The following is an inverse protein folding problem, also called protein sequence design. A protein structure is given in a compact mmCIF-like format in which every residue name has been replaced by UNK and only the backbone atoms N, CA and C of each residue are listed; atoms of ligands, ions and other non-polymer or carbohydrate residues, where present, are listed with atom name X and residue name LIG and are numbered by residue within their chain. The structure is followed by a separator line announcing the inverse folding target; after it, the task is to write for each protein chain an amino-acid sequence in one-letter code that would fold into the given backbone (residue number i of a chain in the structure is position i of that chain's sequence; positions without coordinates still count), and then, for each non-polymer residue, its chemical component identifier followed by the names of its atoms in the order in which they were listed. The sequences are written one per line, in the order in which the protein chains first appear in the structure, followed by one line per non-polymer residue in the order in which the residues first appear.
data_IF_426555482725
#
_entry.id   IF_426555482725
#
_cell.length_a   1.000
_cell.length_b   1.000
_cell.length_c   1.000
_cell.angle_alpha   90.00
_cell.angle_beta   90.00
_cell.angle_gamma   90.00
#
_symmetry.space_group_name_H-M   'P 1'
#
loop_
_entity.id
_entity.type
_entity.pdbx_description
1 polymer ?
#
# COMPACT_ATOMS: atom_id res chain seq x y z
N UNK A 1 21.59 -10.03 11.83
CA UNK A 1 21.62 -8.51 10.66
C UNK A 1 21.56 -7.42 11.82
N UNK A 2 20.93 -6.96 12.61
CA UNK A 2 20.75 -6.00 13.11
C UNK A 2 22.34 -5.14 13.31
N UNK A 3 22.76 -6.20 14.16
CA UNK A 3 24.34 -5.63 14.42
C UNK A 3 25.07 -5.55 13.45
N UNK A 4 24.76 -5.84 12.53
CA UNK A 4 25.35 -5.59 10.95
C UNK A 4 24.78 -4.11 10.08
N UNK A 5 24.22 -3.51 10.89
CA UNK A 5 23.30 -2.26 9.97
C UNK A 5 21.99 -2.47 9.35
N UNK A 6 20.97 -3.74 9.38
CA UNK A 6 19.81 -3.88 9.25
C UNK A 6 18.68 -2.79 9.83
N UNK A 7 18.65 -1.89 9.70
CA UNK A 7 18.00 -0.63 10.17
C UNK A 7 15.70 -0.97 9.92
N UNK A 8 15.49 -1.49 9.01
CA UNK A 8 14.15 -1.90 8.36
C UNK A 8 13.72 -3.24 7.92
N UNK A 9 12.55 -3.53 8.25
CA UNK A 9 12.68 -4.67 6.95
C UNK A 9 11.55 -4.84 6.51
N UNK A 10 11.01 -4.74 5.08
CA UNK A 10 9.90 -4.73 4.70
C UNK A 10 8.53 -6.03 5.00
N UNK A 11 7.50 -5.08 5.27
CA UNK A 11 6.67 -6.63 5.43
C UNK A 11 5.73 -7.06 4.51
N UNK A 12 6.61 -7.38 3.50
CA UNK A 12 6.25 -8.16 2.46
C UNK A 12 5.88 -9.53 2.38
N UNK A 13 5.26 -10.00 1.65
CA UNK A 13 4.39 -11.72 1.47
C UNK A 13 3.24 -11.89 2.30
N UNK A 14 2.55 -10.55 2.92
CA UNK A 14 1.35 -10.87 3.60
C UNK A 14 0.16 -10.95 2.82
N UNK A 15 -0.17 -10.67 1.66
CA UNK A 15 -0.82 -10.94 0.71
C UNK A 15 -2.16 -10.18 1.73
N UNK A 16 -2.70 -11.69 1.72
CA UNK A 16 -4.06 -11.82 2.63
C UNK A 16 -3.72 -12.68 3.81
N UNK A 17 -3.94 -12.11 5.41
CA UNK A 17 -3.10 -12.67 6.45
C UNK A 17 -4.33 -13.57 6.95
N UNK A 18 -5.13 -14.57 5.86
CA UNK A 18 -5.79 -15.56 6.09
C UNK A 18 -5.16 -16.61 5.21
N UNK A 19 -5.06 -17.71 6.72
CA UNK A 19 -4.26 -18.77 5.78
C UNK A 19 -4.76 -19.86 5.04
N UNK A 20 -6.70 -19.97 4.93
CA UNK A 20 -6.66 -20.75 3.66
C UNK A 20 -6.80 -19.87 2.74
N UNK A 21 -6.53 -18.44 2.00
CA UNK A 21 -6.52 -17.45 1.14
C UNK A 21 -5.42 -18.04 0.68
N UNK A 22 -3.94 -18.02 1.72
CA UNK A 22 -3.06 -17.93 1.40
C UNK A 22 -2.50 -19.04 0.64
N UNK A 23 -2.91 -20.52 0.99
CA UNK A 23 -2.90 -21.64 0.34
C UNK A 23 -3.15 -21.37 -0.97
N UNK A 24 -4.46 -20.64 -1.28
CA UNK A 24 -4.93 -20.72 -2.74
C UNK A 24 -3.93 -20.16 -3.98
N UNK A 25 -3.11 -19.03 -2.96
CA UNK A 25 -2.08 -18.11 -4.03
C UNK A 25 -0.85 -18.96 -4.07
N UNK A 26 -0.57 -19.83 -3.13
CA UNK A 26 0.87 -20.26 -3.70
C UNK A 26 0.73 -21.69 -2.72
N UNK A 27 1.42 -23.17 -3.42
CA UNK A 27 1.74 -23.72 -2.66
C UNK A 27 2.44 -23.50 -1.26
N UNK A 28 3.30 -23.00 -1.74
CA UNK A 28 4.25 -22.66 -0.51
C UNK A 28 4.44 -21.60 0.33
N UNK A 29 3.14 -20.98 -0.02
CA UNK A 29 3.21 -19.57 0.89
C UNK A 29 3.00 -19.85 2.66
N UNK A 30 4.15 -19.22 3.31
CA UNK A 30 4.04 -18.64 4.74
C UNK A 30 2.62 -18.44 5.22
N UNK A 31 2.42 -19.41 6.29
CA UNK A 31 0.93 -19.30 7.25
C UNK A 31 0.91 -18.09 7.89
N UNK A 32 -0.39 -17.36 8.14
CA UNK A 32 -0.54 -16.30 9.01
C UNK A 32 0.45 -16.17 9.83
N UNK A 33 0.26 -17.46 10.82
CA UNK A 33 1.07 -17.70 12.70
C UNK A 33 2.12 -17.21 12.48
N UNK A 34 3.00 -17.80 11.11
CA UNK A 34 4.48 -17.49 11.24
C UNK A 34 5.02 -16.20 10.33
N UNK A 35 4.22 -15.63 9.96
CA UNK A 35 4.36 -14.30 9.15
C UNK A 35 4.17 -13.57 10.45
N UNK A 36 3.16 -13.49 11.11
CA UNK A 36 3.10 -12.94 12.50
C UNK A 36 4.56 -13.22 13.41
N UNK A 37 4.73 -14.29 13.68
CA UNK A 37 6.13 -14.52 14.36
C UNK A 37 7.55 -13.63 14.01
N UNK A 38 7.26 -13.98 12.62
CA UNK A 38 8.53 -13.26 11.81
C UNK A 38 8.30 -12.08 12.45
N UNK A 39 7.28 -11.32 12.20
CA UNK A 39 6.96 -9.12 12.37
C UNK A 39 7.26 -8.99 13.73
N UNK A 40 6.70 -9.84 15.13
CA UNK A 40 6.91 -9.69 16.16
C UNK A 40 8.21 -9.74 16.60
N UNK A 41 8.75 -11.30 16.34
CA UNK A 41 10.38 -11.10 16.33
C UNK A 41 11.39 -9.92 15.82
N UNK A 42 10.91 -9.42 14.55
CA UNK A 42 11.13 -8.11 14.16
C UNK A 42 11.12 -7.15 14.82
N UNK A 43 10.05 -6.88 15.41
CA UNK A 43 9.76 -5.56 16.81
C UNK A 43 10.14 -5.53 17.46
N UNK A 44 10.61 -6.89 18.31
CA UNK A 44 10.97 -7.31 19.38
C UNK A 44 12.72 -7.09 19.31
N UNK A 45 13.08 -6.47 18.35
CA UNK A 45 14.50 -6.89 18.48
C UNK A 45 14.48 -5.44 17.99
N UNK A 46 13.53 -4.34 17.90
CA UNK A 46 13.63 -2.67 17.76
C UNK A 46 14.02 -2.73 16.08
N UNK A 47 13.52 -4.21 15.26
CA UNK A 47 13.38 -3.65 13.73
C UNK A 47 12.26 -3.22 13.40
N UNK A 48 12.04 -1.63 12.97
CA UNK A 48 10.77 -1.57 12.37
C UNK A 48 10.10 -2.20 10.97
N UNK A 49 8.97 -2.36 10.71
CA UNK A 49 8.60 -3.04 9.66
C UNK A 49 7.54 -2.11 8.74
N UNK A 50 7.39 -2.49 7.47
CA UNK A 50 5.75 -1.57 7.06
C UNK A 50 5.16 -3.24 7.22
N UNK A 51 3.82 -2.44 6.93
CA UNK A 51 2.48 -3.59 6.83
C UNK A 51 2.00 -3.84 5.49
N UNK A 52 1.40 -4.88 4.83
CA UNK A 52 1.14 -4.65 3.26
C UNK A 52 -0.06 -5.28 3.30
N UNK A 53 -1.36 -5.34 2.36
CA UNK A 53 -2.51 -6.30 2.14
C UNK A 53 -1.80 -6.05 0.86
N UNK A 54 -2.42 -7.42 -0.13
CA UNK A 54 -2.94 -7.19 -2.12
C UNK A 54 -4.03 -7.60 -1.88
N UNK A 55 -4.94 -7.02 -2.71
CA UNK A 55 -6.50 -7.32 -2.76
C UNK A 55 -7.05 -7.44 -3.97
N UNK A 56 -8.22 -7.35 -4.29
CA UNK A 56 -8.72 -8.10 -5.42
C UNK A 56 -8.59 -8.84 -6.28
N UNK A 57 -8.18 -9.81 -5.95
CA UNK A 57 -7.92 -10.90 -6.22
C UNK A 57 -8.46 -12.33 -6.05
N UNK A 58 -8.95 -12.95 -4.69
CA UNK A 58 -9.72 -14.19 -4.39
C UNK A 58 -10.39 -13.77 -3.19
N UNK A 59 -9.61 -12.74 -2.50
CA UNK A 59 -10.51 -11.77 -1.43
C UNK A 59 -11.82 -11.29 -1.61
N UNK A 60 -12.29 -10.80 -0.33
CA UNK A 60 -13.22 -9.93 -0.13
C UNK A 60 -13.30 -9.24 1.08
N UNK A 61 -14.43 -8.14 1.30
CA UNK A 61 -14.61 -7.57 2.58
C UNK A 61 -14.16 -7.91 3.74
N UNK A 62 -14.70 -9.43 3.95
CA UNK A 62 -14.48 -9.43 5.46
C UNK A 62 -13.11 -10.40 5.55
N UNK A 63 -11.84 -10.54 4.34
CA UNK A 63 -10.86 -10.88 4.44
C UNK A 63 -9.97 -9.80 4.97
N UNK A 64 -10.48 -8.51 4.13
CA UNK A 64 -9.90 -7.18 4.90
C UNK A 64 -9.82 -7.05 5.97
N UNK A 65 -11.25 -7.16 6.43
CA UNK A 65 -11.62 -6.81 7.96
C UNK A 65 -10.59 -6.96 8.75
N UNK A 66 -10.62 -8.46 8.74
CA UNK A 66 -10.12 -9.63 9.83
C UNK A 66 -8.55 -9.04 9.39
N UNK A 67 -7.74 -8.97 8.41
CA UNK A 67 -6.13 -8.55 8.29
C UNK A 67 -6.06 -6.79 8.68
N UNK A 68 -7.04 -6.09 8.51
CA UNK A 68 -6.89 -4.67 9.24
C UNK A 68 -6.92 -5.31 11.26
N UNK A 69 -7.65 -5.45 11.75
CA UNK A 69 -7.49 -6.14 12.54
C UNK A 69 -6.47 -6.83 13.61
N UNK A 70 -6.08 -7.68 12.56
CA UNK A 70 -4.74 -8.03 12.73
C UNK A 70 -3.74 -7.15 12.95
N UNK A 71 -3.34 -6.44 12.05
CA UNK A 71 -2.44 -5.51 12.03
C UNK A 71 -2.35 -4.82 13.05
N UNK A 72 -3.42 -4.35 13.65
CA UNK A 72 -4.43 -3.46 14.65
C UNK A 72 -3.75 -3.83 15.77
N UNK A 73 -4.08 -5.16 15.94
CA UNK A 73 -3.61 -5.75 17.55
C UNK A 73 -2.58 -6.06 17.17
N UNK A 74 -1.20 -6.31 16.08
CA UNK A 74 -0.14 -6.42 16.69
C UNK A 74 0.28 -4.92 16.73
N UNK A 75 0.66 -4.39 15.82
CA UNK A 75 0.87 -3.01 16.20
C UNK A 75 0.68 -2.24 17.81
N UNK A 76 -0.69 -2.76 18.33
CA UNK A 76 -0.99 -2.59 19.43
C UNK A 76 -0.11 -3.21 20.72
N UNK A 77 0.23 -4.38 20.74
CA UNK A 77 1.21 -4.78 21.11
C UNK A 77 3.00 -4.84 20.91
N UNK A 78 3.15 -4.38 19.99
CA UNK A 78 4.65 -4.22 19.50
C UNK A 78 5.10 -3.03 18.93
N UNK A 79 4.18 -2.04 18.47
CA UNK A 79 4.38 -0.51 17.80
C UNK A 79 5.44 -0.74 16.88
N UNK A 80 5.57 -1.77 16.12
CA UNK A 80 6.42 -1.72 15.09
C UNK A 80 6.66 -1.44 13.94
N UNK A 81 4.96 -1.46 13.60
CA UNK A 81 4.66 -1.26 12.07
C UNK A 81 4.99 0.20 11.36
N UNK A 82 5.94 1.14 10.63
CA UNK A 82 5.91 2.10 10.25
C UNK A 82 4.80 2.66 9.15
N UNK A 83 4.24 1.65 8.50
CA UNK A 83 3.15 2.53 7.30
C UNK A 83 2.34 1.03 7.38
N UNK A 84 1.02 1.42 6.33
CA UNK A 84 0.14 0.37 5.84
C UNK A 84 0.26 0.30 4.04
N UNK A 85 0.48 0.08 3.51
CA UNK A 85 0.60 -0.15 2.04
C UNK A 85 -0.84 -1.29 1.17
N UNK A 86 -1.70 -0.86 1.26
CA UNK A 86 -2.30 -1.37 0.37
C UNK A 86 -2.48 -1.73 -1.51
N UNK A 87 -1.96 -2.86 -1.85
CA UNK A 87 -1.56 -3.37 -3.17
C UNK A 87 -2.65 -3.33 -3.99
N UNK A 88 -3.15 -2.91 -5.05
CA UNK A 88 -3.83 -3.93 -5.56
C UNK A 88 -3.54 -4.69 -6.76
N UNK A 89 -4.59 -5.75 -6.73
CA UNK A 89 -3.92 -6.95 -7.90
C UNK A 89 -3.92 -6.45 -9.64
N UNK A 90 -2.73 -7.13 -9.88
CA UNK A 90 -2.74 -6.49 -11.12
C UNK A 90 -2.62 -7.89 -11.83
N UNK A 91 -3.45 -8.39 -12.56
CA UNK A 91 -4.39 -9.58 -13.19
C UNK A 91 -3.46 -10.14 -14.36
N UNK A 92 -3.25 -9.16 -15.13
CA UNK A 92 -2.86 -9.44 -16.61
C UNK A 92 -1.98 -10.55 -17.08
N UNK A 93 -1.02 -10.62 -16.79
CA UNK A 93 0.13 -11.59 -17.12
C UNK A 93 0.81 -12.22 -15.88
N UNK A 94 -0.34 -12.01 -14.37
CA UNK A 94 -0.25 -12.84 -13.34
C UNK A 94 -0.84 -14.56 -13.60
N UNK A 95 0.33 -15.42 -13.01
CA UNK A 95 -0.03 -16.77 -13.10
C UNK A 95 -1.21 -17.18 -12.57
N UNK A 96 -1.66 -16.43 -11.34
CA UNK A 96 -3.00 -16.65 -10.55
C UNK A 96 -4.14 -16.35 -11.47
N UNK A 97 -4.01 -15.37 -12.23
CA UNK A 97 -5.45 -15.24 -12.97
C UNK A 97 -5.27 -16.06 -14.36
N UNK A 98 -3.83 -15.94 -15.41
CA UNK A 98 -4.05 -16.83 -16.61
C UNK A 98 -4.32 -17.88 -16.12
N UNK A 99 -4.01 -18.62 -15.15
CA UNK A 99 -4.47 -20.19 -14.55
C UNK A 99 -5.30 -20.58 -14.21
N UNK A 100 -6.59 -19.36 -13.97
CA UNK A 100 -7.65 -19.54 -13.07
C UNK A 100 -8.67 -18.60 -13.12
N UNK A 101 -8.66 -18.13 -14.68
CA UNK A 101 -9.88 -16.43 -14.50
C UNK A 101 -10.93 -16.39 -14.39
N UNK A 102 -11.66 -18.16 -14.14
CA UNK A 102 -12.82 -18.10 -13.70
C UNK A 102 -12.96 -17.94 -11.68
N UNK A 103 -12.13 -18.33 -11.06
CA UNK A 103 -12.00 -18.16 -10.04
C UNK A 103 -11.27 -16.73 -9.17
N UNK A 104 -10.59 -16.42 -10.02
CA UNK A 104 -9.85 -15.21 -10.06
C UNK A 104 -10.12 -13.55 -10.21
N UNK A 105 -10.56 -12.59 -9.47
CA UNK A 105 -10.69 -11.12 -10.09
C UNK A 105 -9.94 -10.81 -10.79
N UNK A 106 -10.05 -9.90 -11.48
CA UNK A 106 -9.08 -8.65 -12.59
C UNK A 106 -8.82 -7.67 -11.71
N UNK A 107 -8.43 -7.62 -10.51
CA UNK A 107 -7.90 -6.85 -9.63
C UNK A 107 -9.12 -5.70 -8.78
N UNK A 108 -8.92 -4.86 -7.93
CA UNK A 108 -9.80 -4.01 -7.24
C UNK A 108 -10.79 -3.26 -8.29
N UNK A 109 -12.01 -3.12 -8.21
CA UNK A 109 -12.13 -1.93 -8.54
C UNK A 109 -11.80 -0.50 -8.17
N UNK A 110 -12.61 0.71 -8.85
CA UNK A 110 -12.20 1.84 -8.54
C UNK A 110 -12.79 2.06 -6.99
N UNK A 111 -13.96 1.59 -6.78
CA UNK A 111 -14.74 1.64 -5.14
C UNK A 111 -14.10 1.23 -4.85
N UNK A 112 -13.60 -0.47 -4.30
CA UNK A 112 -12.96 -0.82 -3.86
C UNK A 112 -11.24 -0.25 -3.50
N UNK A 113 -10.62 0.51 -4.30
CA UNK A 113 -9.65 1.65 -3.39
C UNK A 113 -9.76 2.96 -2.71
N UNK A 114 -11.26 3.04 -2.97
CA UNK A 114 -11.95 4.19 -1.84
C UNK A 114 -12.20 3.26 -0.62
N UNK A 115 -12.71 2.67 -0.89
CA UNK A 115 -13.26 1.58 0.54
C UNK A 115 -12.00 1.13 1.28
N UNK A 116 -10.71 0.67 0.67
CA UNK A 116 -9.67 -0.15 1.43
C UNK A 116 -9.01 1.44 2.00
N UNK A 117 -9.07 2.05 1.49
CA UNK A 117 -7.89 3.54 2.18
C UNK A 117 -9.07 4.05 3.33
N UNK A 118 -10.34 3.92 2.63
CA UNK A 118 -11.29 5.08 4.12
C UNK A 118 -10.95 4.13 5.29
N UNK A 119 -11.26 2.78 4.83
CA UNK A 119 -11.60 2.10 6.06
C UNK A 119 -10.36 1.33 6.64
N UNK A 120 -9.24 1.52 6.19
CA UNK A 120 -7.64 1.16 6.54
C UNK A 120 -7.38 2.66 7.53
N UNK A 121 -7.97 4.23 7.03
CA UNK A 121 -7.48 5.22 8.04
C UNK A 121 -8.34 5.00 9.29
N UNK A 122 -9.31 4.69 9.29
CA UNK A 122 -10.44 4.70 10.62
C UNK A 122 -9.66 3.29 11.14
N UNK A 123 -9.63 2.58 10.60
CA UNK A 123 -9.45 1.12 11.58
C UNK A 123 -8.19 1.23 12.21
N UNK A 124 -7.36 1.89 11.51
CA UNK A 124 -5.56 2.18 11.80
C UNK A 124 -5.22 3.33 12.51
N UNK A 125 -6.51 4.28 13.32
CA UNK A 125 -6.10 5.13 13.55
C UNK A 125 -5.57 5.36 14.51
N UNK A 126 -4.89 5.95 15.07
CA UNK A 126 -4.06 5.95 16.37
C UNK A 126 -2.49 4.73 16.78
N UNK A 127 -2.83 4.09 15.34
CA UNK A 127 -1.85 2.87 14.90
C UNK A 127 -0.97 2.65 14.04
N UNK A 128 -1.29 2.79 13.12
CA UNK A 128 -0.47 3.11 11.94
C UNK A 128 -0.89 4.64 11.24
N UNK A 129 0.11 5.59 11.40
CA UNK A 129 -0.25 6.78 10.99
C UNK A 129 -0.33 6.94 8.98
N UNK A 130 0.30 5.93 8.72
CA UNK A 130 1.10 6.26 7.58
C UNK A 130 0.34 5.08 6.61
N UNK A 131 -0.45 6.22 5.88
CA UNK A 131 -1.35 4.82 4.58
C UNK A 131 -0.75 5.49 3.24
N UNK A 132 -0.29 4.40 2.96
CA UNK A 132 0.43 4.91 1.12
C UNK A 132 -0.84 4.73 -0.48
N UNK A 133 -0.27 5.17 -1.07
CA UNK A 133 -1.48 5.28 -2.08
C UNK A 133 -0.57 4.62 -3.12
N UNK A 134 -0.37 3.58 -3.31
CA UNK A 134 0.71 2.81 -4.45
C UNK A 134 0.16 3.16 -6.11
N UNK A 135 0.73 4.18 -6.60
CA UNK A 135 0.60 4.88 -7.77
C UNK A 135 0.82 4.24 -8.96
N UNK A 136 1.93 3.03 -8.27
CA UNK A 136 2.50 2.09 -9.69
C UNK A 136 1.32 0.69 -9.76
N UNK A 137 0.41 0.41 -8.62
CA UNK A 137 -0.65 -0.34 -9.14
C UNK A 137 -1.81 0.17 -9.54
N UNK A 138 -2.41 1.28 -9.15
CA UNK A 138 -3.80 2.25 -9.25
C UNK A 138 -3.60 3.12 -10.73
N UNK A 139 -2.40 3.70 -10.60
CA UNK A 139 -2.06 4.58 -11.47
C UNK A 139 -1.88 5.97 -10.65
N UNK A 140 -1.26 7.60 -11.38
CA UNK A 140 -1.14 8.57 -10.50
C UNK A 140 -2.68 9.24 -10.42
N UNK A 141 -3.53 9.15 -11.29
CA UNK A 141 -4.95 9.72 -11.04
C UNK A 141 -5.30 8.97 -9.91
N UNK A 142 -6.03 7.57 -9.69
CA UNK A 142 -6.43 7.00 -8.64
C UNK A 142 -5.62 7.09 -7.45
N UNK A 143 -4.21 7.46 -7.14
CA UNK A 143 -3.26 7.57 -5.99
C UNK A 143 -3.86 8.78 -5.47
N UNK A 144 -3.77 10.04 -6.44
CA UNK A 144 -4.33 10.95 -6.20
C UNK A 144 -5.27 11.62 -5.70
N UNK A 145 -6.58 10.33 -6.21
CA UNK A 145 -8.12 10.68 -5.34
C UNK A 145 -8.08 10.20 -3.78
N UNK A 146 -7.82 8.89 -3.47
CA UNK A 146 -7.63 8.47 -2.66
C UNK A 146 -6.56 8.82 -1.12
N UNK A 147 -5.89 9.73 -1.48
CA UNK A 147 -5.20 10.92 -0.51
C UNK A 147 -6.10 11.44 -0.44
N UNK A 148 -6.89 11.94 -0.88
CA UNK A 148 -8.44 12.09 0.13
C UNK A 148 -9.48 11.55 0.66
N UNK A 149 -9.05 10.27 0.67
CA UNK A 149 -9.81 9.20 0.65
C UNK A 149 -9.17 8.10 2.14
N UNK A 150 -8.53 8.86 2.40
CA UNK A 150 -7.80 8.38 3.76
C UNK A 150 -6.28 7.88 3.63
N UNK A 151 -5.62 7.87 3.09
CA UNK A 151 -4.22 8.12 2.27
C UNK A 151 -2.96 9.42 2.29
N UNK A 152 -2.13 9.19 3.18
CA UNK A 152 -1.60 10.20 3.33
C UNK A 152 0.00 10.42 2.78
N UNK A 153 0.57 8.93 2.21
CA UNK A 153 2.02 9.14 1.40
C UNK A 153 1.46 8.33 -0.25
N UNK A 154 2.70 8.65 -1.28
CA UNK A 154 2.22 8.47 -1.95
C UNK A 154 3.77 7.52 -2.57
N UNK A 155 4.52 6.84 -1.23
CA UNK A 155 5.72 5.88 -1.55
C UNK A 155 6.93 6.72 -2.23
N UNK A 156 7.36 6.33 -2.91
CA UNK A 156 8.38 6.62 -3.09
C UNK A 156 8.45 7.14 -5.51
N UNK A 157 9.35 7.71 -5.83
CA UNK A 157 9.22 7.94 -7.20
C UNK A 157 9.57 7.10 -8.18
N UNK A 158 10.78 5.75 -7.40
CA UNK A 158 11.07 4.69 -8.13
C UNK A 158 11.92 4.96 -9.35
N UNK A 159 12.88 3.69 -9.72
CA UNK A 159 13.60 4.46 -11.00
C UNK A 159 13.37 3.37 -12.07
N UNK A 160 12.92 1.93 -11.55
CA UNK A 160 12.61 0.77 -12.51
C UNK A 160 11.75 -0.11 -11.89
N UNK A 161 10.55 0.55 -12.19
CA UNK A 161 9.56 -1.25 -11.25
C UNK A 161 9.37 -1.94 -12.15
N UNK A 162 9.84 -3.36 -11.97
CA UNK A 162 9.51 -4.40 -12.84
C UNK A 162 8.57 -5.11 -12.45
N UNK A 163 8.48 -5.46 -10.92
CA UNK A 163 7.67 -6.70 -10.65
C UNK A 163 5.96 -6.24 -10.99
N UNK A 164 5.60 -5.10 -11.18
CA UNK A 164 4.01 -4.99 -11.47
C UNK A 164 4.01 -4.65 -13.08
N UNK A 165 5.03 -4.52 -13.46
CA UNK A 165 5.36 -4.70 -15.26
C UNK A 165 5.02 -5.99 -15.73
N UNK A 166 6.12 -6.64 -14.91
CA UNK A 166 5.86 -8.25 -15.16
C UNK A 166 4.62 -8.85 -15.07
N UNK A 167 3.49 -7.87 -14.27
CA UNK A 167 2.05 -8.51 -14.15
C UNK A 167 1.27 -8.20 -14.65
N UNK A 168 1.64 -7.11 -15.69
CA UNK A 168 0.64 -6.15 -17.18
C UNK A 168 0.36 -4.99 -16.00
N UNK A 169 1.36 -4.38 -15.21
CA UNK A 169 0.86 -3.20 -15.19
C UNK A 169 0.60 -2.07 -16.32
N UNK A 170 -0.29 -1.05 -16.36
CA UNK A 170 0.03 -0.15 -17.64
C UNK A 170 0.77 1.18 -16.99
N UNK A 171 0.64 0.88 -15.79
CA UNK A 171 1.27 2.74 -15.43
C UNK A 171 2.75 2.46 -15.41
N UNK A 172 2.89 4.00 -15.23
CA UNK A 172 4.90 4.04 -15.42
C UNK A 172 5.64 3.32 -14.16
N UNK A 173 7.02 3.30 -14.75
CA UNK A 173 7.69 2.90 -13.57
C UNK A 173 8.40 3.87 -12.66
N UNK A 174 8.35 4.94 -13.11
CA UNK A 174 9.01 6.13 -12.22
C UNK A 174 8.38 7.37 -13.00
N UNK A 175 8.15 8.26 -11.42
CA UNK A 175 7.53 9.27 -11.54
C UNK A 175 8.66 10.07 -11.05
N UNK A 176 9.19 11.45 -11.72
CA UNK A 176 9.47 12.37 -11.20
C UNK A 176 9.54 13.32 -9.93
N UNK A 177 10.48 13.47 -9.05
CA UNK A 177 9.95 14.47 -8.27
C UNK A 177 8.45 15.79 -8.13
N UNK A 178 8.89 15.92 -9.14
CA UNK A 178 8.06 17.87 -9.47
C UNK A 178 6.81 17.27 -10.06
N UNK A 179 6.47 16.01 -10.74
CA UNK A 179 5.06 15.32 -10.96
C UNK A 179 4.51 14.86 -9.81
N UNK A 180 5.57 14.08 -8.97
CA UNK A 180 4.87 13.50 -7.70
C UNK A 180 4.04 14.83 -6.85
N UNK A 181 4.46 15.97 -6.83
CA UNK A 181 4.40 17.14 -6.07
C UNK A 181 3.18 17.64 -6.88
N UNK A 182 3.03 17.82 -7.93
CA UNK A 182 1.83 18.40 -8.79
C UNK A 182 0.84 17.08 -8.50
N UNK A 183 0.69 15.78 -8.37
CA UNK A 183 -0.59 15.17 -7.87
C UNK A 183 -0.83 15.37 -6.95
N UNK A 184 -0.25 15.77 -5.95
CA UNK A 184 -0.43 15.70 -4.63
C UNK A 184 -0.37 17.11 -4.46
N UNK A 185 -0.67 18.36 -5.09
CA UNK A 185 -1.34 19.76 -5.78
C UNK A 185 -2.50 19.83 -5.62
N UNK A 186 -2.64 19.27 -6.93
CA UNK A 186 -3.79 18.78 -8.16
C UNK A 186 -5.04 18.31 -6.93
N UNK A 187 -5.00 17.70 -5.74
CA UNK A 187 -6.11 17.05 -5.23
C UNK A 187 -6.14 17.62 -3.92
N UNK A 188 -5.44 18.90 -4.01
CA UNK A 188 -5.65 20.75 -3.28
C UNK A 188 -4.90 20.02 -2.01
N UNK A 189 -3.73 19.41 -1.69
CA UNK A 189 -3.10 19.05 -0.77
C UNK A 189 -2.04 19.51 -0.34
N UNK A 190 -1.02 19.70 0.12
CA UNK A 190 0.18 20.66 0.72
C UNK A 190 1.03 18.99 0.46
N UNK A 191 1.92 19.04 -0.39
CA UNK A 191 2.64 18.28 -0.45
C UNK A 191 4.12 18.70 0.36
N UNK A 192 4.76 17.81 0.99
CA UNK A 192 6.50 17.54 1.24
C UNK A 192 7.12 15.95 1.28
N UNK A 193 8.04 16.26 1.60
CA UNK A 193 8.91 15.16 1.04
C UNK A 193 9.27 14.56 2.58
N UNK A 194 9.53 13.26 2.57
CA UNK A 194 10.11 12.63 3.73
C UNK A 194 11.09 11.53 3.63
N UNK A 195 12.01 11.02 4.47
CA UNK A 195 12.79 10.13 4.33
C UNK A 195 12.28 8.76 4.82
N UNK A 196 12.97 8.10 4.92
CA UNK A 196 12.22 6.61 5.21
C UNK A 196 11.81 6.19 6.75
N UNK A 197 12.64 7.01 7.72
CA UNK A 197 11.61 7.49 9.18
C UNK A 197 10.32 8.35 9.31
N UNK A 198 10.18 8.82 8.04
CA UNK A 198 8.67 9.65 8.14
C UNK A 198 8.99 11.01 8.14
N UNK A 199 10.51 11.10 8.70
CA UNK A 199 10.97 12.53 8.92
C UNK A 199 10.42 13.68 8.16
N UNK A 200 9.82 14.75 8.22
CA UNK A 200 9.67 15.69 7.36
C UNK A 200 10.87 16.42 6.77
N UNK A 201 11.16 16.98 4.92
CA UNK A 201 12.31 17.19 4.82
C UNK A 201 12.29 18.60 4.06
N UNK A 202 11.41 18.48 3.69
CA UNK A 202 11.01 19.61 3.00
C UNK A 202 9.16 19.96 2.78
N UNK A 203 8.65 21.20 2.33
CA UNK A 203 7.59 21.40 1.86
C UNK A 203 7.30 22.18 1.21
N UNK A 204 6.84 21.68 0.29
CA UNK A 204 6.42 22.34 -1.51
C UNK A 204 4.62 23.41 -0.90
N UNK A 205 5.22 24.41 -0.83
CA UNK A 205 4.08 25.50 -1.26
C UNK A 205 3.29 25.24 -2.33
N UNK A 206 1.94 25.83 -2.26
CA UNK A 206 0.84 25.57 -3.20
C UNK A 206 1.65 26.72 -3.92
N UNK A 207 1.25 26.36 -4.96
CA UNK A 207 1.55 27.18 -6.53
C UNK A 207 0.21 28.04 -6.66
N UNK A 208 0.50 29.06 -6.75
CA UNK A 208 -0.81 30.30 -6.72
C UNK A 208 -1.29 30.60 -8.01
N UNK A 209 -1.77 29.53 -8.61
CA UNK A 209 -2.73 29.67 -9.33
C UNK A 209 -3.95 28.86 -9.35
N UNK A 210 -5.03 28.90 -8.94
CA UNK A 210 -6.46 27.94 -8.99
C UNK A 210 -6.31 28.35 -10.78
N UNK A 211 -6.23 26.92 -11.37
CA UNK A 211 -7.02 26.52 -12.44
C UNK A 211 -8.45 26.80 -12.31
N UNK A 212 -9.08 27.38 -13.20
CA UNK A 212 -10.30 27.74 -13.87
C UNK A 212 -11.18 26.12 -13.71
N UNK A 213 -12.22 26.39 -12.44
CA UNK A 213 -13.38 25.74 -12.06
C UNK A 213 -13.72 25.31 -13.65
N UNK A 214 -13.57 23.75 -14.29
CA UNK A 214 -14.50 22.74 -15.15
C UNK A 214 -16.35 23.09 -14.44
N UNK A 215 -16.79 24.01 -14.97
CA UNK A 215 -18.00 24.11 -14.72
C UNK A 215 -18.74 22.60 -15.81
N UNK A 216 -19.41 21.67 -14.48
CA UNK A 216 -19.96 20.66 -15.27
C UNK A 216 -21.10 21.44 -15.68
N UNK A 217 -21.20 20.86 -17.26
CA UNK A 217 -22.47 21.21 -18.04
C UNK A 217 -23.08 19.30 -18.28
#
# INVERSE_FOLDING_TARGET
LKARGLASMPGTAAEILDTQVRRQLTKNKLSTENWVEIIETAHSLNIPTTSTIMYGHIDGPKHWAAHLTLLRDIQGRTGGFTEFVPLGFIHADSPLYTQNPDKVRTGPTRDEHFKMHAIARIALQGYIDNIQASWVKMGPDMASQVLRAGANDLGGTLMNESISRAAGARHGQEIVPRDMVNFIQHAGLQAAQRNTLYQQLAHYGRTSKPEPQLSLI
#
